data_IF_338369788079
#
_entry.id   IF_338369788079
#
_cell.length_a   1.000
_cell.length_b   1.000
_cell.length_c   1.000
_cell.angle_alpha   90.00
_cell.angle_beta   90.00
_cell.angle_gamma   90.00
#
_symmetry.space_group_name_H-M   'P 1'
#
loop_
_entity.id
_entity.type
_entity.pdbx_description
1 polymer ?
#
# COMPACT_ATOMS: atom_id res chain seq x y z
N UNK A 1 6.50 -25.72 16.10
CA UNK A 1 7.20 -25.98 14.34
C UNK A 1 6.84 -25.28 13.74
N UNK A 2 7.16 -24.06 12.86
CA UNK A 2 6.80 -23.67 11.48
C UNK A 2 6.80 -24.17 10.35
N UNK A 3 5.37 -24.46 9.68
CA UNK A 3 5.47 -25.23 8.40
C UNK A 3 5.36 -24.67 7.42
N UNK A 4 6.39 -24.61 6.46
CA UNK A 4 6.78 -24.05 5.03
C UNK A 4 5.57 -24.45 4.16
N UNK A 5 4.89 -23.65 3.81
CA UNK A 5 3.41 -24.15 2.72
C UNK A 5 4.40 -23.32 1.21
N UNK A 6 3.61 -24.27 0.29
CA UNK A 6 3.71 -23.41 -0.70
C UNK A 6 1.94 -22.69 -1.55
N UNK A 7 2.76 -21.51 -2.22
CA UNK A 7 1.73 -20.77 -2.38
C UNK A 7 0.03 -21.26 -2.93
N UNK A 8 0.23 -22.99 -3.33
CA UNK A 8 -1.11 -23.78 -3.81
C UNK A 8 -1.69 -24.30 -2.95
N UNK A 9 -0.87 -24.46 -1.84
CA UNK A 9 -1.51 -25.29 -0.87
C UNK A 9 -2.11 -24.43 0.48
N UNK A 10 -1.52 -23.03 0.47
CA UNK A 10 -2.03 -21.92 1.62
C UNK A 10 -3.28 -21.37 0.92
N UNK A 11 -4.13 -21.93 1.84
CA UNK A 11 -5.51 -21.52 1.91
C UNK A 11 -6.00 -20.23 3.11
N UNK A 12 -6.27 -19.05 2.35
CA UNK A 12 -6.05 -18.05 3.07
C UNK A 12 -7.50 -18.12 3.80
N UNK A 13 -8.36 -19.02 4.41
CA UNK A 13 -9.51 -19.32 5.75
C UNK A 13 -8.51 -20.11 6.65
N UNK A 14 -7.19 -20.87 6.79
CA UNK A 14 -6.78 -20.92 7.58
C UNK A 14 -6.16 -20.34 8.18
N UNK A 15 -5.68 -18.73 8.00
CA UNK A 15 -5.38 -18.31 8.97
C UNK A 15 -5.65 -17.23 9.87
N UNK A 16 -5.03 -17.30 11.02
CA UNK A 16 -5.73 -16.97 12.35
C UNK A 16 -5.92 -15.31 12.53
N UNK A 17 -5.27 -14.82 12.37
CA UNK A 17 -4.80 -13.06 12.00
C UNK A 17 -5.04 -12.17 10.47
N UNK A 18 -5.18 -13.20 9.40
CA UNK A 18 -5.08 -12.61 8.20
C UNK A 18 -6.43 -11.43 7.88
N UNK A 19 -7.40 -12.52 8.04
CA UNK A 19 -8.72 -11.50 7.94
C UNK A 19 -8.24 -10.05 8.47
N UNK A 20 -8.30 -10.30 9.91
CA UNK A 20 -7.89 -9.04 11.08
C UNK A 20 -7.30 -7.94 10.31
N UNK A 21 -5.86 -8.13 9.88
CA UNK A 21 -4.99 -7.39 9.32
C UNK A 21 -5.59 -7.22 8.22
N UNK A 22 -6.12 -7.64 7.02
CA UNK A 22 -6.62 -7.05 5.54
C UNK A 22 -7.62 -5.98 6.36
N UNK A 23 -8.67 -5.95 7.48
CA UNK A 23 -9.45 -4.86 7.96
C UNK A 23 -9.11 -3.74 8.53
N UNK A 24 -7.65 -3.93 9.55
CA UNK A 24 -7.18 -3.22 10.01
C UNK A 24 -6.24 -2.11 8.68
N UNK A 25 -5.68 -3.06 8.03
CA UNK A 25 -4.65 -2.38 6.58
C UNK A 25 -6.17 -0.99 5.67
N UNK A 26 -7.45 -1.61 5.65
CA UNK A 26 -8.39 -0.97 4.64
C UNK A 26 -8.60 0.48 5.30
N UNK A 27 -8.99 0.28 7.06
CA UNK A 27 -9.54 1.07 7.49
C UNK A 27 -8.46 1.94 8.08
N UNK A 28 -7.04 1.52 7.73
CA UNK A 28 -5.73 2.69 8.28
C UNK A 28 -5.50 3.38 6.58
N UNK A 29 -6.28 2.54 5.24
CA UNK A 29 -6.02 3.10 4.46
C UNK A 29 -7.04 3.97 3.93
N UNK A 30 -7.99 3.69 4.31
CA UNK A 30 -9.22 4.94 4.27
C UNK A 30 -8.92 6.21 4.61
N UNK A 31 -8.60 6.03 6.04
CA UNK A 31 -8.17 7.39 6.83
C UNK A 31 -6.81 8.02 6.42
N UNK A 32 -5.58 7.48 5.99
CA UNK A 32 -5.06 7.91 5.52
C UNK A 32 -4.99 8.91 3.65
N UNK A 33 -6.55 8.38 3.16
CA UNK A 33 -7.18 8.81 1.73
C UNK A 33 -7.63 10.52 2.24
N UNK A 34 -8.10 10.13 3.34
CA UNK A 34 -9.10 11.81 4.27
C UNK A 34 -7.94 12.23 4.64
N UNK A 35 -7.10 11.99 5.42
CA UNK A 35 -5.98 12.67 5.96
C UNK A 35 -4.55 13.36 4.99
N UNK A 36 -4.90 12.55 3.89
CA UNK A 36 -3.85 13.00 2.95
C UNK A 36 -3.56 14.27 2.03
N UNK A 37 -4.92 14.73 2.06
CA UNK A 37 -5.41 16.12 1.37
C UNK A 37 -5.04 17.50 2.29
N UNK A 38 -4.47 17.59 3.69
CA UNK A 38 -4.07 17.93 4.87
C UNK A 38 -2.33 18.23 4.19
N UNK A 39 -1.58 19.25 3.97
CA UNK A 39 -0.10 19.48 4.34
C UNK A 39 -0.03 20.33 5.78
N UNK A 40 0.82 19.03 6.11
CA UNK A 40 1.23 19.23 7.72
C UNK A 40 2.76 20.10 8.02
N UNK A 41 2.71 21.22 8.43
CA UNK A 41 4.12 21.57 9.07
C UNK A 41 4.53 21.26 10.36
N UNK A 42 6.15 20.57 9.75
CA UNK A 42 6.92 20.25 11.13
C UNK A 42 7.88 20.98 11.50
N UNK A 43 7.90 22.11 12.67
CA UNK A 43 9.25 22.13 12.98
C UNK A 43 10.48 21.36 12.88
N UNK A 44 11.66 21.61 12.49
CA UNK A 44 12.81 20.74 12.34
C UNK A 44 13.42 21.11 13.72
N UNK A 45 14.26 22.37 13.43
CA UNK A 45 15.38 23.19 14.09
C UNK A 45 15.29 24.59 13.49
N UNK A 46 16.30 25.44 13.82
CA UNK A 46 16.39 26.68 13.77
C UNK A 46 18.21 26.68 13.25
N UNK A 47 18.29 26.83 11.75
CA UNK A 47 19.68 27.18 11.45
C UNK A 47 19.81 28.94 10.94
N UNK A 48 20.61 29.80 11.61
CA UNK A 48 21.17 30.87 11.51
C UNK A 48 20.00 31.68 11.31
N UNK A 49 19.08 31.27 12.78
CA UNK A 49 18.02 32.28 12.88
C UNK A 49 16.77 31.91 11.96
N UNK A 50 16.57 31.30 10.46
CA UNK A 50 15.47 30.62 10.48
C UNK A 50 14.54 29.65 10.66
N UNK A 51 14.22 28.93 10.41
CA UNK A 51 12.94 28.12 11.31
C UNK A 51 13.11 26.80 9.53
N UNK A 52 13.58 25.70 9.93
CA UNK A 52 14.15 24.85 8.77
C UNK A 52 12.57 24.02 9.52
N UNK A 53 11.71 23.75 8.70
CA UNK A 53 10.71 22.97 8.40
C UNK A 53 10.31 22.12 7.28
N UNK A 54 9.97 21.15 7.54
CA UNK A 54 9.38 20.14 7.03
C UNK A 54 7.97 20.18 6.16
N UNK A 55 7.78 20.25 5.15
CA UNK A 55 5.99 20.25 4.52
C UNK A 55 6.00 18.49 4.50
N UNK A 56 4.68 18.01 5.59
CA UNK A 56 4.65 16.66 5.16
C UNK A 56 2.71 16.34 5.38
N UNK A 57 2.13 15.82 3.80
CA UNK A 57 0.89 15.38 3.99
C UNK A 57 0.58 14.64 5.62
N UNK A 58 -0.63 15.03 5.42
CA UNK A 58 -0.89 13.33 6.58
C UNK A 58 -1.01 12.20 6.34
N UNK A 59 -1.69 12.23 4.88
CA UNK A 59 -0.99 10.39 4.23
C UNK A 59 0.35 10.12 4.53
N UNK A 60 1.75 11.09 4.72
CA UNK A 60 2.64 10.65 4.69
C UNK A 60 3.16 9.76 6.01
N UNK A 61 2.29 10.37 7.09
CA UNK A 61 2.56 10.01 7.86
C UNK A 61 1.82 8.14 8.36
N UNK A 62 0.94 7.90 7.88
CA UNK A 62 -0.08 6.77 7.76
C UNK A 62 0.78 5.93 6.83
N UNK A 63 1.65 6.27 5.41
CA UNK A 63 2.64 5.35 5.02
C UNK A 63 3.48 4.70 5.10
N UNK A 64 4.02 4.49 5.69
CA UNK A 64 4.68 3.31 6.23
C UNK A 64 4.35 2.62 7.05
N UNK A 65 2.60 2.54 7.86
CA UNK A 65 2.32 1.87 8.55
C UNK A 65 1.63 1.09 7.53
N UNK A 66 1.13 1.61 6.29
CA UNK A 66 0.72 1.09 5.23
C UNK A 66 1.51 -0.21 4.17
N UNK A 67 2.47 0.35 4.33
CA UNK A 67 3.79 -0.44 3.38
C UNK A 67 4.06 -1.61 4.50
N UNK A 68 4.21 -1.75 5.59
CA UNK A 68 4.44 -2.75 6.53
C UNK A 68 3.12 -3.53 6.56
N UNK A 69 2.12 -3.49 6.37
CA UNK A 69 1.15 -4.44 5.67
C UNK A 69 1.18 -5.00 4.50
N UNK A 70 1.27 -4.77 3.69
CA UNK A 70 1.86 -4.96 2.60
C UNK A 70 2.79 -5.69 2.33
N UNK A 71 4.28 -5.25 3.12
CA UNK A 71 5.41 -6.56 3.21
C UNK A 71 4.49 -7.70 3.95
N UNK A 72 4.09 -7.73 5.31
CA UNK A 72 3.41 -8.72 5.87
C UNK A 72 2.48 -9.37 5.10
N UNK A 73 1.65 -8.89 4.39
CA UNK A 73 0.83 -9.89 3.88
C UNK A 73 1.49 -10.86 2.66
N UNK A 74 2.59 -10.22 1.89
CA UNK A 74 3.34 -11.05 0.79
C UNK A 74 4.59 -11.89 1.22
N UNK A 75 4.98 -11.77 2.79
CA UNK A 75 6.08 -12.45 3.68
C UNK A 75 5.54 -13.40 4.36
N UNK A 76 4.26 -13.14 4.95
CA UNK A 76 3.70 -13.85 5.91
C UNK A 76 2.92 -15.19 5.40
N UNK A 77 1.91 -14.39 4.39
CA UNK A 77 0.83 -15.12 3.86
C UNK A 77 0.98 -15.29 2.28
N UNK A 78 2.22 -14.49 1.68
CA UNK A 78 2.27 -14.98 0.14
C UNK A 78 1.34 -14.09 -0.96
N UNK A 79 1.62 -13.74 -1.72
CA UNK A 79 1.46 -12.95 -2.98
C UNK A 79 0.03 -13.31 -3.11
N UNK A 80 -0.57 -14.40 -3.27
CA UNK A 80 -2.18 -14.51 -3.03
C UNK A 80 -3.27 -13.75 -2.00
N UNK A 81 -2.65 -13.70 -0.91
CA UNK A 81 -3.05 -13.05 0.09
C UNK A 81 -2.77 -11.31 0.33
N UNK A 82 -1.76 -11.05 -0.50
CA UNK A 82 -1.37 -9.52 -0.46
C UNK A 82 -2.69 -9.38 -1.56
N UNK A 83 -2.74 -9.85 -3.07
CA UNK A 83 -3.52 -9.55 -4.16
C UNK A 83 -4.78 -9.43 -3.58
N UNK A 84 -5.32 -10.47 -2.71
CA UNK A 84 -6.90 -10.10 -2.32
C UNK A 84 -6.72 -9.08 -1.72
N UNK A 85 -5.66 -8.29 -0.30
CA UNK A 85 -5.70 -7.36 0.27
C UNK A 85 -5.86 -6.20 -0.76
N UNK A 86 -4.70 -5.57 -1.62
CA UNK A 86 -4.86 -5.09 -2.69
C UNK A 86 -6.02 -4.64 -3.00
N UNK A 87 -6.68 -5.80 -3.59
CA UNK A 87 -7.94 -5.38 -4.46
C UNK A 87 -9.22 -4.91 -3.27
N UNK A 88 -9.06 -5.20 -2.72
CA UNK A 88 -10.37 -4.41 -0.90
C UNK A 88 -9.61 -3.27 -0.95
N UNK A 89 -8.12 -2.92 -0.78
CA UNK A 89 -7.98 -1.73 -0.35
C UNK A 89 -8.13 -0.60 -1.75
N UNK A 90 -8.19 -1.57 -2.68
CA UNK A 90 -8.30 -0.37 -4.09
C UNK A 90 -9.79 -0.08 -4.28
N UNK A 91 -10.52 -0.86 -3.62
CA UNK A 91 -12.31 -1.15 -3.93
C UNK A 91 -12.61 -0.35 -2.73
N UNK A 92 -12.46 -0.49 -1.88
CA UNK A 92 -12.68 0.91 -0.92
C UNK A 92 -12.11 2.13 -0.80
N UNK A 93 -10.94 2.28 -1.61
CA UNK A 93 -10.75 3.59 -1.81
C UNK A 93 -11.44 4.37 -2.90
N UNK A 94 -11.59 3.45 -4.10
CA UNK A 94 -12.52 3.56 -5.63
C UNK A 94 -13.82 4.10 -4.41
N UNK A 95 -14.76 3.59 -3.65
CA UNK A 95 -15.64 3.82 -3.49
C UNK A 95 -16.02 5.03 -2.27
N UNK A 96 -14.98 5.04 -1.52
CA UNK A 96 -14.78 6.17 -1.26
C UNK A 96 -14.30 7.41 -1.67
N UNK A 97 -13.66 7.30 -3.08
CA UNK A 97 -13.82 8.81 -3.84
C UNK A 97 -14.95 9.00 -4.35
N UNK A 98 -15.38 7.83 -4.93
CA UNK A 98 -16.89 8.04 -5.69
C UNK A 98 -18.21 8.25 -5.17
N UNK A 99 -18.01 8.05 -4.07
CA UNK A 99 -19.06 8.52 -3.07
C UNK A 99 -18.52 10.13 -2.32
N UNK A 100 -17.65 10.28 -2.43
CA UNK A 100 -17.39 12.05 -1.92
C UNK A 100 -17.63 12.23 -3.22
N UNK A 101 -16.94 12.08 -4.30
CA UNK A 101 -17.64 13.07 -5.41
C UNK A 101 -19.02 13.17 -5.78
N UNK A 102 -19.94 12.23 -5.28
CA UNK A 102 -21.53 11.72 -5.78
C UNK A 102 -21.90 13.11 -4.84
N UNK A 103 -21.60 13.18 -3.46
CA UNK A 103 -22.02 13.86 -2.42
C UNK A 103 -21.64 15.15 -2.33
N UNK A 104 -20.59 15.69 -3.27
CA UNK A 104 -20.16 17.06 -3.51
C UNK A 104 -21.12 17.69 -4.50
N UNK A 105 -21.74 16.59 -5.49
CA UNK A 105 -21.80 17.42 -6.54
C UNK A 105 -23.37 16.89 -6.37
N UNK A 106 -24.30 16.94 -5.63
CA UNK A 106 -25.76 17.14 -5.50
C UNK A 106 -25.63 18.41 -4.59
N UNK A 107 -26.56 19.40 -4.78
CA UNK A 107 -26.88 20.65 -4.02
C UNK A 107 -27.15 20.68 -2.86
N UNK A 108 -26.25 20.84 -1.72
CA UNK A 108 -26.52 21.07 -0.21
C UNK A 108 -27.48 21.33 0.01
N UNK A 109 -27.98 21.19 0.90
CA UNK A 109 -29.17 21.77 1.92
C UNK A 109 -29.03 23.29 1.96
N UNK A 110 -29.76 24.47 1.76
CA UNK A 110 -29.59 25.72 2.01
C UNK A 110 -29.16 25.88 3.55
N UNK A 111 -29.74 24.90 4.10
CA UNK A 111 -29.21 25.18 6.05
C UNK A 111 -27.90 24.51 6.39
N UNK A 112 -27.40 24.08 5.59
CA UNK A 112 -25.82 23.57 5.53
C UNK A 112 -24.98 24.20 5.24
N UNK A 113 -24.02 24.91 6.14
CA UNK A 113 -22.81 26.14 6.13
C UNK A 113 -21.89 25.60 5.70
N UNK A 114 -21.52 24.01 5.87
CA UNK A 114 -20.31 23.52 4.97
C UNK A 114 -20.19 23.11 3.82
N UNK A 115 -20.61 23.31 2.77
CA UNK A 115 -20.52 23.11 1.76
C UNK A 115 -18.75 23.29 1.35
N UNK A 116 -18.68 24.14 1.35
CA UNK A 116 -17.27 24.50 1.14
C UNK A 116 -15.75 23.68 1.23
N UNK A 117 -16.03 23.26 3.02
CA UNK A 117 -15.45 22.73 3.83
C UNK A 117 -15.28 20.93 3.35
N UNK A 118 -16.81 20.49 2.93
CA UNK A 118 -16.59 19.59 2.88
C UNK A 118 -16.13 19.27 1.04
N UNK A 119 -16.47 20.16 0.08
CA UNK A 119 -15.66 20.40 -1.37
C UNK A 119 -14.09 20.31 -0.84
N UNK A 120 -13.69 20.96 -0.14
CA UNK A 120 -12.02 21.14 0.24
C UNK A 120 -11.84 19.52 0.39
N UNK A 121 -12.64 19.03 1.16
CA UNK A 121 -11.62 17.72 1.65
C UNK A 121 -11.83 16.42 0.37
N UNK A 122 -12.74 16.08 -0.05
CA UNK A 122 -13.70 15.08 -0.59
C UNK A 122 -13.75 15.93 -2.20
N UNK A 123 -13.80 16.94 -2.72
CA UNK A 123 -13.64 17.19 -4.50
C UNK A 123 -11.66 17.51 -4.57
N UNK A 124 -11.49 16.54 -4.47
CA UNK A 124 -10.01 16.50 -5.06
C UNK A 124 -9.93 16.64 -6.41
N UNK A 125 -9.42 17.20 -7.19
CA UNK A 125 -9.17 17.17 -8.91
C UNK A 125 -9.59 15.98 -9.08
N UNK A 126 -10.63 15.11 -10.16
CA UNK A 126 -10.81 13.85 -10.20
C UNK A 126 -9.29 13.19 -10.97
N UNK A 127 -8.53 14.00 -11.57
CA UNK A 127 -7.37 13.34 -12.15
C UNK A 127 -6.38 13.02 -11.04
N UNK A 128 -6.76 13.58 -10.11
CA UNK A 128 -5.29 13.20 -8.67
C UNK A 128 -5.85 12.12 -8.38
N UNK A 129 -7.56 11.75 -7.77
CA UNK A 129 -8.02 10.24 -7.55
C UNK A 129 -7.91 9.57 -8.23
N UNK A 130 -7.76 9.51 -9.77
CA UNK A 130 -7.39 8.31 -10.56
C UNK A 130 -6.11 8.32 -10.53
N UNK A 131 -5.22 9.29 -10.43
CA UNK A 131 -3.56 9.35 -10.68
C UNK A 131 -3.27 8.23 -9.59
N UNK A 132 -3.60 8.32 -8.17
CA UNK A 132 -3.53 7.71 -6.81
C UNK A 132 -4.08 6.53 -6.92
N UNK A 133 -5.42 6.43 -7.33
CA UNK A 133 -5.67 4.49 -7.44
C UNK A 133 -4.87 3.79 -8.73
N UNK A 134 -4.50 4.61 -9.66
CA UNK A 134 -3.96 4.20 -10.43
C UNK A 134 -2.32 3.51 -10.17
N UNK A 135 -1.98 4.57 -9.78
CA UNK A 135 -0.31 4.39 -8.39
C UNK A 135 -0.41 3.30 -7.78
N UNK A 136 -1.60 3.74 -6.44
CA UNK A 136 -1.59 2.81 -5.57
C UNK A 136 -1.58 1.21 -6.30
N UNK A 137 -2.21 0.69 -6.99
CA UNK A 137 -2.64 -0.75 -7.52
C UNK A 137 -1.43 -0.93 -8.28
N UNK A 138 -0.96 0.02 -9.35
CA UNK A 138 0.74 -0.66 -10.10
C UNK A 138 1.86 -0.91 -9.03
N UNK A 139 1.84 -0.26 -7.88
CA UNK A 139 2.37 0.20 -6.93
C UNK A 139 2.81 -1.25 -5.77
N UNK A 140 1.63 -1.93 -5.64
CA UNK A 140 1.43 -2.48 -4.84
C UNK A 140 1.43 -3.99 -5.02
N UNK A 141 1.09 -3.77 -6.91
CA UNK A 141 1.29 -5.18 -7.35
C UNK A 141 2.64 -5.64 -7.34
N UNK A 142 3.31 -4.40 -7.99
CA UNK A 142 4.72 -4.73 -8.02
C UNK A 142 6.18 -4.65 -6.84
N UNK A 143 5.13 -4.26 -6.18
CA UNK A 143 5.83 -4.54 -4.70
C UNK A 143 5.96 -5.56 -4.13
N UNK A 144 4.91 -6.37 -3.83
CA UNK A 144 4.50 -7.64 -3.87
C UNK A 144 4.75 -9.04 -4.79
N UNK A 145 4.79 -8.75 -5.77
CA UNK A 145 5.70 -9.09 -7.14
C UNK A 145 7.09 -9.30 -6.34
N UNK A 146 7.90 -8.37 -6.32
CA UNK A 146 9.13 -8.45 -5.95
C UNK A 146 9.72 -9.30 -4.91
N UNK A 147 8.71 -8.80 -3.86
CA UNK A 147 8.93 -9.25 -2.65
C UNK A 147 9.07 -10.78 -2.77
N UNK A 148 8.10 -11.53 -3.00
CA UNK A 148 7.42 -12.88 -3.58
C UNK A 148 8.73 -13.60 -3.99
N UNK A 149 9.11 -12.92 -5.33
CA UNK A 149 10.26 -13.76 -6.34
C UNK A 149 11.76 -13.26 -5.49
N UNK A 150 11.97 -12.63 -4.58
CA UNK A 150 12.94 -12.07 -4.08
C UNK A 150 13.11 -13.36 -3.18
N UNK A 151 12.09 -13.52 -2.15
CA UNK A 151 11.57 -15.19 -0.98
C UNK A 151 12.18 -16.44 -1.89
N UNK A 152 11.58 -16.69 -2.76
CA UNK A 152 11.99 -17.80 -4.01
C UNK A 152 13.20 -17.95 -4.02
N UNK A 153 13.91 -16.54 -4.53
CA UNK A 153 15.38 -16.77 -4.82
C UNK A 153 16.68 -16.95 -3.58
N UNK A 154 16.13 -15.94 -2.75
CA UNK A 154 17.01 -16.08 -1.21
C UNK A 154 17.03 -17.67 -0.73
N UNK A 155 15.59 -18.73 -0.75
CA UNK A 155 15.38 -19.35 0.30
C UNK A 155 15.15 -19.15 1.73
N UNK A 156 14.13 -17.80 1.26
CA UNK A 156 13.46 -16.74 2.80
C UNK A 156 15.05 -16.44 3.55
N UNK A 157 15.93 -16.48 3.47
CA UNK A 157 17.04 -15.53 3.87
C UNK A 157 17.41 -13.94 3.82
N UNK A 158 17.54 -13.43 4.52
CA UNK A 158 17.29 -11.46 4.07
C UNK A 158 16.43 -10.96 3.86
N UNK A 159 15.70 -11.44 5.01
CA UNK A 159 14.33 -10.24 5.20
C UNK A 159 14.25 -8.92 4.66
N UNK A 160 15.15 -7.98 5.00
CA UNK A 160 15.77 -6.72 4.99
C UNK A 160 15.97 -6.49 3.49
N UNK A 161 16.43 -7.39 2.71
CA UNK A 161 16.73 -7.51 1.28
C UNK A 161 15.63 -6.88 0.28
N UNK A 162 14.53 -8.08 0.81
CA UNK A 162 13.42 -8.10 0.38
C UNK A 162 12.54 -7.00 1.01
N UNK A 163 12.43 -6.66 1.74
CA UNK A 163 11.42 -5.60 2.17
C UNK A 163 11.90 -4.26 1.67
N UNK A 164 13.43 -3.06 1.54
CA UNK A 164 13.93 -2.78 0.86
C UNK A 164 13.75 -2.95 -0.81
N UNK A 165 13.81 -3.84 -0.77
CA UNK A 165 14.04 -4.37 -2.70
C UNK A 165 12.29 -4.08 -3.28
N UNK A 166 11.87 -4.59 -2.54
CA UNK A 166 10.11 -4.39 -2.97
C UNK A 166 10.02 -3.28 -2.74
N UNK A 167 10.47 -2.65 -2.31
CA UNK A 167 9.59 -1.04 -1.92
C UNK A 167 10.50 -0.26 -2.92
N UNK A 168 11.71 -0.47 -2.88
CA UNK A 168 12.15 0.48 -4.53
C UNK A 168 11.77 0.22 -5.29
N UNK A 169 11.61 -1.39 -5.87
CA UNK A 169 10.65 -1.26 -7.24
C UNK A 169 8.90 -0.90 -7.10
N UNK A 170 8.40 -0.96 -6.26
CA UNK A 170 7.00 -0.54 -5.81
C UNK A 170 6.53 1.23 -5.80
N UNK A 171 7.27 1.35 -5.35
CA UNK A 171 7.60 2.96 -5.10
C UNK A 171 8.00 3.49 -6.13
N UNK A 172 8.60 3.05 -6.48
CA UNK A 172 9.28 3.61 -8.25
C UNK A 172 8.02 3.82 -9.03
N UNK A 173 7.29 2.92 -8.59
CA UNK A 173 6.26 2.50 -9.53
C UNK A 173 5.10 3.47 -9.67
N UNK A 174 4.83 3.11 -8.16
CA UNK A 174 3.83 4.16 -7.45
C UNK A 174 3.75 5.71 -8.01
N UNK A 175 5.03 6.03 -6.88
CA UNK A 175 5.99 7.51 -7.44
C UNK A 175 5.53 8.27 -8.89
N UNK A 176 6.33 7.55 -9.61
CA UNK A 176 5.86 8.16 -11.14
C UNK A 176 5.14 7.40 -11.75
N UNK A 177 3.94 6.77 -11.59
CA UNK A 177 2.50 6.92 -12.56
C UNK A 177 1.96 7.95 -11.63
N UNK A 178 1.69 8.08 -10.08
CA UNK A 178 1.28 9.59 -9.55
C UNK A 178 1.45 10.55 -10.12
N UNK A 179 2.73 10.85 -10.25
CA UNK A 179 3.47 12.15 -10.83
C UNK A 179 3.09 12.16 -12.19
N UNK A 180 3.01 11.57 -13.12
CA UNK A 180 2.93 11.32 -14.74
C UNK A 180 1.31 11.55 -14.91
N UNK A 181 0.69 11.18 -14.28
CA UNK A 181 -0.93 10.79 -14.64
C UNK A 181 -1.69 12.63 -13.50
N UNK A 182 -0.80 12.83 -12.61
CA UNK A 182 -1.36 14.09 -11.99
C UNK A 182 -1.14 14.78 -12.63
N UNK A 183 0.16 15.02 -12.73
CA UNK A 183 1.10 16.86 -13.42
C UNK A 183 1.09 16.55 -14.62
N UNK A 184 1.21 15.73 -15.87
CA UNK A 184 1.79 15.42 -16.79
C UNK A 184 0.73 16.49 -18.07
N UNK A 185 1.66 17.36 -18.68
CA UNK A 185 1.19 18.35 -19.52
C UNK A 185 0.75 19.69 -18.84
N UNK A 186 0.53 19.35 -17.36
CA UNK A 186 0.33 20.47 -16.57
C UNK A 186 1.92 21.70 -15.75
N UNK A 187 2.83 20.64 -15.37
CA UNK A 187 3.78 20.87 -15.21
C UNK A 187 5.23 20.75 -15.99
N UNK A 188 6.50 21.18 -15.62
CA UNK A 188 7.66 21.47 -16.12
C UNK A 188 8.20 19.78 -15.80
N UNK A 189 8.93 19.66 -16.88
CA UNK A 189 9.10 18.07 -16.55
C UNK A 189 10.23 18.07 -15.76
N UNK A 190 11.18 19.10 -15.37
CA UNK A 190 11.78 19.48 -14.52
C UNK A 190 11.26 19.22 -13.21
N UNK A 191 10.07 19.92 -12.79
CA UNK A 191 10.17 19.57 -12.08
C UNK A 191 8.88 18.71 -11.01
N UNK A 192 8.63 17.73 -12.43
CA UNK A 192 7.73 16.42 -12.22
C UNK A 192 9.06 15.32 -11.83
N UNK A 193 9.79 15.37 -12.34
CA UNK A 193 11.00 15.05 -11.92
C UNK A 193 11.92 14.69 -10.74
N UNK A 194 11.95 16.44 -10.33
CA UNK A 194 12.24 16.70 -8.75
C UNK A 194 11.03 15.67 -7.94
N UNK A 195 9.91 15.88 -8.44
CA UNK A 195 8.90 15.42 -7.05
C UNK A 195 9.14 13.84 -7.04
N UNK A 196 9.48 12.88 -8.10
CA UNK A 196 9.31 11.92 -8.16
C UNK A 196 10.63 11.59 -7.24
N UNK A 197 11.95 11.63 -7.50
CA UNK A 197 13.06 11.65 -7.08
C UNK A 197 13.02 12.05 -5.45
N UNK A 198 12.08 13.13 -5.09
CA UNK A 198 12.37 13.21 -3.76
C UNK A 198 11.07 12.43 -2.93
N UNK A 199 10.10 12.32 -3.60
CA UNK A 199 8.74 11.38 -2.71
C UNK A 199 9.67 10.10 -2.79
N UNK A 200 10.05 9.75 -4.35
CA UNK A 200 10.51 8.33 -3.62
C UNK A 200 11.93 7.79 -2.79
N UNK A 201 12.73 8.84 -2.87
CA UNK A 201 13.94 8.72 -1.79
C UNK A 201 13.33 8.67 -1.14
N UNK A 202 12.74 9.74 -0.05
CA UNK A 202 12.01 9.93 1.24
C UNK A 202 11.51 8.38 1.34
N UNK A 203 10.51 7.56 0.81
CA UNK A 203 10.01 6.87 0.73
C UNK A 203 10.87 5.51 0.83
N UNK A 204 11.76 5.09 0.02
CA UNK A 204 12.62 4.23 0.44
C UNK A 204 13.04 4.15 1.52
N UNK A 205 14.09 4.96 1.96
CA UNK A 205 14.65 5.92 3.31
C UNK A 205 13.69 5.73 4.47
N UNK A 206 12.77 5.85 4.45
CA UNK A 206 12.37 5.47 5.71
C UNK A 206 11.63 4.32 5.74
N UNK A 207 11.18 3.14 4.82
CA UNK A 207 11.03 1.46 4.83
C UNK A 207 12.52 1.17 5.20
N UNK A 208 13.45 1.70 4.70
CA UNK A 208 14.84 0.97 5.59
C UNK A 208 14.92 1.40 7.03
N UNK A 209 14.49 2.36 7.66
CA UNK A 209 14.36 2.73 8.51
C UNK A 209 13.20 2.27 9.39
N UNK A 210 12.19 1.36 9.30
CA UNK A 210 11.21 1.02 9.32
C UNK A 210 11.43 -0.65 9.31
N UNK A 211 12.30 -1.41 8.70
CA UNK A 211 12.76 -2.70 8.57
C UNK A 211 13.21 -3.58 9.54
N UNK A 212 13.56 -2.98 10.27
CA UNK A 212 13.62 -3.76 12.49
C UNK A 212 12.01 -4.00 13.03
N UNK A 213 11.42 -2.67 12.48
CA UNK A 213 10.08 -3.20 13.33
C UNK A 213 9.64 -4.15 12.39
N UNK A 214 9.68 -4.03 11.09
CA UNK A 214 8.69 -5.37 9.87
C UNK A 214 8.97 -6.66 10.05
N UNK A 215 10.27 -6.34 10.45
CA UNK A 215 11.45 -8.07 11.07
C UNK A 215 10.37 -8.47 12.19
N UNK A 216 10.63 -7.65 13.29
CA UNK A 216 9.62 -7.93 14.96
C UNK A 216 8.38 -8.62 14.60
N UNK A 217 7.34 -7.80 13.87
CA UNK A 217 5.67 -8.05 13.24
C UNK A 217 5.86 -9.48 12.59
N UNK A 218 6.83 -9.58 11.43
CA UNK A 218 7.06 -10.77 10.44
C UNK A 218 6.82 -12.40 11.32
N UNK A 219 8.13 -11.76 12.16
CA UNK A 219 8.54 -13.36 13.02
C UNK A 219 7.39 -13.22 13.88
N UNK A 220 7.02 -12.43 14.63
CA UNK A 220 5.65 -12.84 15.72
C UNK A 220 4.96 -13.18 14.66
N UNK A 221 4.80 -13.00 13.73
CA UNK A 221 2.80 -13.22 12.94
C UNK A 221 3.43 -14.73 12.43
N UNK A 222 4.64 -15.19 11.66
CA UNK A 222 4.57 -16.68 11.47
C UNK A 222 5.30 -17.90 12.49
N UNK A 223 5.04 -17.35 13.57
CA UNK A 223 5.18 -17.88 14.54
C UNK A 223 3.90 -18.15 15.84
N UNK A 224 2.95 -17.07 15.35
CA UNK A 224 1.90 -17.33 15.61
C UNK A 224 1.02 -18.11 14.85
N UNK A 225 1.46 -17.79 13.79
CA UNK A 225 0.28 -18.83 12.82
C UNK A 225 1.16 -20.19 12.80
N UNK A 226 1.91 -20.42 13.07
CA UNK A 226 2.67 -21.51 12.55
C UNK A 226 3.40 -21.71 11.43
N UNK A 227 3.10 -20.63 10.44
CA UNK A 227 3.52 -20.68 8.37
C UNK A 227 4.72 -19.95 8.15
N UNK A 228 4.76 -20.09 7.30
CA UNK A 228 5.81 -19.58 6.37
C UNK A 228 5.15 -20.08 4.52
N UNK A 229 5.06 -18.72 4.40
CA UNK A 229 4.49 -19.17 2.53
C UNK A 229 5.60 -19.31 1.80
N UNK A 230 5.33 -19.93 0.69
CA UNK A 230 6.55 -19.89 -0.30
C UNK A 230 5.76 -19.79 -1.99
N UNK A 231 5.81 -18.47 -2.38
CA UNK A 231 4.93 -18.62 -3.74
C UNK A 231 5.76 -19.18 -4.68
N UNK A 232 6.11 -20.58 -4.42
CA UNK A 232 6.21 -21.36 -5.62
C UNK A 232 5.06 -22.19 -6.56
N UNK A 233 4.91 -21.96 -7.68
CA UNK A 233 4.14 -22.28 -8.40
C UNK A 233 2.53 -21.61 -8.73
N UNK A 234 2.79 -20.43 -7.68
CA UNK A 234 2.26 -18.95 -7.59
C UNK A 234 1.86 -18.62 -8.90
N UNK A 235 0.73 -18.76 -9.54
CA UNK A 235 -0.01 -17.51 -11.04
C UNK A 235 0.54 -16.34 -10.27
N UNK A 236 1.23 -15.20 -10.53
CA UNK A 236 1.53 -14.45 -10.28
C UNK A 236 0.37 -12.93 -11.30
N UNK A 237 -0.27 -13.29 -11.73
CA UNK A 237 -1.48 -12.14 -12.33
C UNK A 237 -2.43 -11.85 -11.32
N UNK A 238 -2.33 -10.33 -11.42
CA UNK A 238 -2.94 -9.47 -10.36
C UNK A 238 -4.76 -9.93 -10.46
N UNK A 239 -5.01 -10.93 -11.97
CA UNK A 239 -6.70 -11.01 -11.87
C UNK A 239 -6.86 -12.76 -11.93
N UNK A 240 -5.52 -13.25 -11.20
CA UNK A 240 -5.72 -15.30 -11.10
C UNK A 240 -6.52 -15.55 -9.96
N UNK A 241 -7.57 -16.19 -10.15
CA UNK A 241 -8.08 -16.80 -8.78
C UNK A 241 -7.27 -17.48 -8.29
N UNK A 242 -7.50 -17.37 -6.75
CA UNK A 242 -6.50 -18.28 -5.93
C UNK A 242 -7.26 -19.85 -6.02
N UNK A 243 -6.57 -20.49 -6.86
CA UNK A 243 -7.05 -22.31 -6.74
C UNK A 243 -7.92 -22.64 -5.72
N UNK A 244 -8.86 -22.64 -5.89
CA UNK A 244 -10.03 -23.60 -5.17
C UNK A 244 -9.88 -25.09 -5.72
N UNK A 245 -8.71 -25.50 -4.91
CA UNK A 245 -8.52 -26.89 -4.70
C UNK A 245 -9.65 -27.23 -4.17
N UNK A 246 -11.07 -27.39 -4.57
CA UNK A 246 -11.89 -28.69 -4.45
C UNK A 246 -11.39 -29.92 -4.99
N UNK A 247 -11.59 -30.65 -3.66
CA UNK A 247 -10.97 -31.66 -3.91
C UNK A 247 -11.80 -32.91 -5.14
N UNK A 248 -10.91 -32.72 -6.08
CA UNK A 248 -11.53 -34.73 -6.93
C UNK A 248 -10.44 -35.60 -6.05
N UNK A 249 -11.08 -35.85 -4.80
CA UNK A 249 -10.94 -37.09 -4.47
C UNK A 249 -12.06 -37.50 -4.26
N UNK A 250 -12.66 -38.16 -5.23
CA UNK A 250 -13.76 -39.10 -4.72
C UNK A 250 -14.09 -39.56 -6.45
N UNK A 251 -13.48 -40.99 -7.08
CA UNK A 251 -14.39 -41.76 -7.11
C UNK A 251 -13.56 -43.00 -7.58
N UNK A 252 -12.89 -44.29 -7.24
CA UNK A 252 -12.94 -45.46 -7.59
C UNK A 252 -11.40 -45.66 -8.23
#
# INVERSE_FOLDING_TARGET
MIKALTGRDARLSSFRFYDLLVHVFVVVLLISNVVGQKICVIPLFSWNGQPVSANISGAQLLFPITYIFGDIFTEVYGYGASRRAIWLGFGACAVLSLMGLFVVWIPADPNWPNQKAFEAVFYTVPRFIVASLVAFWLGEFTNSYTLAKMKIWTSGKYLWARTIGSTVTGQFVDTSVLILIAFGGRTAAGTMFNLIVSGYVGKVLYEALATPLTYLVVNKLKRAEGVDVYDRGTNFSPFARSANTIAAQGSC
#
